data_IF_561471263407
#
_entry.id   IF_561471263407
#
_cell.length_a   1.000
_cell.length_b   1.000
_cell.length_c   1.000
_cell.angle_alpha   90.00
_cell.angle_beta   90.00
_cell.angle_gamma   90.00
#
_symmetry.space_group_name_H-M   'P 1'
#
loop_
_entity.id
_entity.type
_entity.pdbx_description
1 polymer ?
#
# COMPACT_ATOMS: atom_id res chain seq x y z
N UNK A 1 17.74 8.22 -1.00
CA UNK A 1 17.07 9.32 -1.54
C UNK A 1 16.36 9.66 -0.62
N UNK A 2 16.17 11.07 -0.88
CA UNK A 2 15.59 11.81 0.30
C UNK A 2 13.80 11.69 -0.01
N UNK A 3 12.55 11.11 1.12
CA UNK A 3 11.19 11.22 0.63
C UNK A 3 10.72 12.65 0.65
N UNK A 4 10.09 13.04 -0.27
CA UNK A 4 9.62 14.53 -0.44
C UNK A 4 8.90 15.20 0.48
N UNK A 5 7.86 14.09 1.57
CA UNK A 5 7.62 14.63 2.84
C UNK A 5 9.29 14.42 4.01
N UNK A 6 10.31 14.01 3.81
CA UNK A 6 11.30 14.49 4.25
C UNK A 6 12.15 15.96 4.27
N UNK A 7 11.51 16.49 3.04
CA UNK A 7 12.03 17.71 2.67
C UNK A 7 11.09 19.20 3.49
N UNK A 8 9.85 18.56 4.09
CA UNK A 8 8.73 19.81 4.07
C UNK A 8 9.30 19.72 5.87
N UNK A 9 9.88 18.52 6.43
CA UNK A 9 9.50 17.92 7.98
C UNK A 9 8.23 17.78 8.34
N UNK A 10 7.61 16.74 7.37
CA UNK A 10 6.24 16.07 8.18
C UNK A 10 6.52 14.49 7.78
N UNK A 11 6.02 13.83 8.68
CA UNK A 11 5.93 12.59 8.85
C UNK A 11 5.05 11.42 7.80
N UNK A 12 3.75 12.34 7.38
CA UNK A 12 3.22 11.57 6.69
C UNK A 12 2.00 12.58 5.86
N UNK A 13 1.85 11.74 5.06
CA UNK A 13 0.53 12.21 3.79
C UNK A 13 -0.68 11.28 3.55
N UNK A 14 -1.46 11.96 2.77
CA UNK A 14 -3.01 11.30 2.28
C UNK A 14 -2.98 11.74 0.86
N UNK A 15 -3.37 10.41 0.16
CA UNK A 15 -4.03 10.14 -1.06
C UNK A 15 -5.60 10.31 -0.85
N UNK A 16 -6.22 11.12 -1.73
CA UNK A 16 -7.84 10.76 -2.40
C UNK A 16 -7.73 11.20 -3.73
N UNK A 17 -7.55 9.64 -4.09
CA UNK A 17 -7.92 9.67 -5.56
C UNK A 17 -8.99 9.41 -6.05
N UNK A 18 -9.38 10.34 -7.33
CA UNK A 18 -11.40 9.78 -7.65
C UNK A 18 -10.98 9.49 -8.94
N UNK A 19 -11.84 8.43 -9.68
CA UNK A 19 -12.11 8.53 -10.86
C UNK A 19 -11.74 9.17 -12.12
N UNK A 20 -12.50 10.06 -11.42
CA UNK A 20 -13.08 11.47 -12.56
C UNK A 20 -12.48 12.88 -11.74
N UNK A 21 -11.93 13.96 -12.15
CA UNK A 21 -11.80 15.09 -11.80
C UNK A 21 -10.49 15.48 -10.84
N UNK A 22 -10.47 15.90 -9.99
CA UNK A 22 -9.53 16.14 -9.26
C UNK A 22 -9.43 15.65 -7.99
N UNK A 23 -8.02 14.92 -8.10
CA UNK A 23 -7.06 14.28 -6.84
C UNK A 23 -6.77 15.23 -5.63
N UNK A 24 -7.02 14.62 -4.86
CA UNK A 24 -6.16 15.05 -3.54
C UNK A 24 -4.65 14.68 -2.60
N UNK A 25 -3.93 15.14 -2.64
CA UNK A 25 -2.72 15.47 -2.13
C UNK A 25 -2.71 15.77 -0.62
N UNK A 26 -2.29 15.81 0.75
CA UNK A 26 -2.34 16.27 1.86
C UNK A 26 -0.89 15.99 2.76
N UNK A 27 -0.27 16.96 2.41
CA UNK A 27 1.18 16.39 2.93
C UNK A 27 1.34 17.03 4.50
N UNK A 28 1.45 16.51 5.51
CA UNK A 28 1.47 16.77 7.36
C UNK A 28 0.02 17.62 7.66
N UNK A 29 -0.84 16.50 7.87
CA UNK A 29 -1.72 17.15 9.04
C UNK A 29 -2.15 16.11 9.61
N UNK A 30 -2.03 16.70 11.50
CA UNK A 30 -3.06 15.79 11.98
C UNK A 30 -4.14 16.34 13.00
N UNK A 31 -4.93 17.31 11.71
CA UNK A 31 -6.31 17.42 12.27
C UNK A 31 -7.56 16.45 12.54
N UNK A 32 -7.10 15.21 11.70
CA UNK A 32 -8.00 13.96 11.70
C UNK A 32 -9.01 14.64 10.41
N UNK A 33 -9.53 15.85 9.98
CA UNK A 33 -9.90 16.46 9.15
C UNK A 33 -10.23 15.57 8.13
N UNK A 34 -9.21 15.41 7.03
CA UNK A 34 -8.99 14.47 5.96
C UNK A 34 -9.53 12.90 6.23
N UNK A 35 -9.48 12.70 7.92
CA UNK A 35 -9.60 11.03 8.00
C UNK A 35 -11.34 10.72 8.40
N UNK A 36 -11.93 12.32 8.72
CA UNK A 36 -12.75 12.20 9.93
C UNK A 36 -13.91 11.75 9.11
N UNK A 37 -13.56 12.58 7.77
CA UNK A 37 -14.68 12.05 6.74
C UNK A 37 -15.05 11.23 5.56
N UNK A 38 -14.14 9.69 6.42
CA UNK A 38 -13.73 8.73 5.75
C UNK A 38 -14.40 7.63 6.67
N UNK A 39 -14.75 6.11 6.32
CA UNK A 39 -15.12 5.29 7.47
C UNK A 39 -13.60 4.99 8.18
N UNK A 40 -13.86 4.34 9.43
CA UNK A 40 -12.70 3.86 10.37
C UNK A 40 -11.35 3.61 9.92
N UNK A 41 -10.58 4.43 9.60
CA UNK A 41 -9.52 4.38 8.67
C UNK A 41 -8.47 3.00 9.61
N UNK A 42 -8.10 1.78 8.56
CA UNK A 42 -7.40 0.74 9.42
C UNK A 42 -6.03 0.83 9.00
N UNK A 43 -5.48 0.73 9.67
CA UNK A 43 -3.96 0.78 9.65
C UNK A 43 -3.23 -0.56 9.59
N UNK A 44 -2.18 -0.80 8.52
CA UNK A 44 -1.65 -1.95 8.85
C UNK A 44 -0.18 -1.57 8.66
N UNK A 45 0.78 -1.98 8.89
CA UNK A 45 2.19 -1.38 9.65
C UNK A 45 2.77 -1.54 8.07
N UNK A 46 3.64 -0.61 7.80
CA UNK A 46 4.61 -0.66 6.60
C UNK A 46 5.71 -1.81 6.38
N UNK A 47 5.72 -2.32 5.47
CA UNK A 47 7.12 -2.81 5.65
C UNK A 47 8.22 -2.37 5.08
N UNK A 48 9.40 -1.84 6.37
CA UNK A 48 10.09 -0.79 5.63
C UNK A 48 11.27 -1.48 5.50
N UNK A 49 11.64 -0.77 4.23
CA UNK A 49 12.99 -1.64 3.89
C UNK A 49 14.23 -0.52 3.98
N UNK A 50 15.71 -1.10 4.21
CA UNK A 50 16.54 0.56 3.92
C UNK A 50 17.19 0.57 2.64
N UNK A 51 16.54 -0.59 1.94
CA UNK A 51 17.34 0.31 0.64
C UNK A 51 15.62 0.19 -0.52
N UNK A 52 14.72 0.49 -0.73
CA UNK A 52 13.76 0.90 -1.42
C UNK A 52 12.82 1.84 -0.91
N UNK A 53 12.56 2.86 -1.64
CA UNK A 53 11.60 4.19 -1.43
C UNK A 53 10.12 3.37 -1.55
N UNK A 54 9.25 2.36 -1.39
CA UNK A 54 8.49 2.10 -1.83
C UNK A 54 7.57 1.56 -0.86
N UNK A 55 6.24 1.96 -0.74
CA UNK A 55 5.19 1.46 0.67
C UNK A 55 4.96 0.77 0.29
N UNK A 56 5.25 -0.78 1.38
CA UNK A 56 5.15 -1.99 1.12
C UNK A 56 4.31 -2.09 2.20
N UNK A 57 3.04 -3.56 2.11
CA UNK A 57 2.73 -3.63 3.26
C UNK A 57 2.57 -5.25 2.79
N UNK A 58 2.11 -5.84 4.06
CA UNK A 58 1.69 -7.55 3.72
C UNK A 58 0.39 -7.84 3.40
N UNK A 59 -0.06 -8.70 2.32
CA UNK A 59 -1.24 -9.37 2.05
C UNK A 59 -1.10 -10.79 2.44
N UNK A 60 -2.51 -11.10 2.91
CA UNK A 60 -2.36 -12.49 3.24
C UNK A 60 -3.55 -13.87 3.03
N UNK A 61 -4.09 -12.75 2.17
CA UNK A 61 -5.45 -13.35 1.04
C UNK A 61 -6.33 -12.53 0.43
N UNK A 62 -6.61 -12.91 -1.02
CA UNK A 62 -7.68 -12.54 -1.83
C UNK A 62 -8.85 -12.73 -1.35
N UNK A 63 -9.77 -12.47 -1.38
CA UNK A 63 -11.71 -12.88 -1.55
C UNK A 63 -12.22 -12.24 -2.73
N UNK A 64 -12.71 -13.06 -3.42
CA UNK A 64 -13.75 -12.56 -4.52
C UNK A 64 -15.51 -12.75 -4.16
N UNK A 65 -16.02 -11.67 -4.16
CA UNK A 65 -17.41 -11.34 -3.69
C UNK A 65 -17.86 -12.28 -2.05
N UNK A 66 -16.53 -12.24 -0.98
CA UNK A 66 -16.63 -12.51 -0.19
C UNK A 66 -15.87 -13.84 -0.15
N UNK A 67 -15.83 -14.93 -0.94
CA UNK A 67 -15.30 -16.30 -1.27
C UNK A 67 -13.52 -16.15 -1.63
N UNK A 68 -12.84 -16.33 -0.05
CA UNK A 68 -11.77 -16.63 -0.26
C UNK A 68 -10.97 -17.45 -1.18
N UNK A 69 -10.12 -16.72 -2.06
CA UNK A 69 -9.65 -17.69 -3.05
C UNK A 69 -8.48 -18.59 -2.85
N UNK A 70 -8.13 -20.18 -3.70
CA UNK A 70 -7.62 -20.89 -3.07
C UNK A 70 -6.28 -20.77 -3.99
N UNK A 71 -5.63 -20.02 -2.79
CA UNK A 71 -4.42 -19.24 -3.15
C UNK A 71 -3.41 -19.66 -1.85
N UNK A 72 -2.20 -20.52 -2.14
CA UNK A 72 -1.33 -20.91 -1.01
C UNK A 72 -0.74 -19.54 -0.37
N UNK A 73 -0.87 -19.99 1.21
CA UNK A 73 -0.56 -19.19 2.18
C UNK A 73 0.94 -18.31 1.69
N UNK A 74 1.83 -19.24 1.34
CA UNK A 74 3.52 -18.99 1.11
C UNK A 74 3.67 -18.19 -0.32
N UNK A 75 2.45 -18.18 -1.07
CA UNK A 75 2.33 -17.14 -2.04
C UNK A 75 2.37 -15.84 -1.82
N UNK A 76 1.75 -15.12 -0.59
CA UNK A 76 2.18 -13.93 -0.04
C UNK A 76 3.58 -14.35 0.95
N UNK A 77 3.91 -14.60 1.13
CA UNK A 77 4.88 -14.74 2.02
C UNK A 77 5.85 -13.25 1.69
N UNK A 78 6.63 -12.60 2.59
CA UNK A 78 7.37 -11.47 2.53
C UNK A 78 8.70 -12.06 3.27
N UNK A 79 9.65 -11.33 2.37
CA UNK A 79 11.21 -11.13 2.69
C UNK A 79 11.70 -10.11 2.26
N UNK A 80 12.92 -9.48 2.71
CA UNK A 80 13.50 -8.48 2.63
C UNK A 80 14.07 -8.50 1.28
N UNK A 81 14.64 -9.72 0.77
CA UNK A 81 15.23 -9.73 -0.58
C UNK A 81 14.52 -9.65 -1.62
N UNK A 82 13.70 -10.72 -1.99
CA UNK A 82 13.36 -11.45 -2.60
C UNK A 82 11.65 -11.04 -2.92
N UNK A 83 10.90 -11.03 -1.92
CA UNK A 83 9.61 -10.99 -1.74
C UNK A 83 9.04 -9.73 -1.17
N UNK A 84 8.84 -8.31 -1.77
CA UNK A 84 8.58 -7.03 -0.99
C UNK A 84 7.23 -6.84 -0.45
N UNK A 85 6.52 -8.13 -0.59
CA UNK A 85 4.83 -7.88 0.00
C UNK A 85 4.04 -7.26 -1.24
N UNK A 86 3.17 -6.28 -1.16
CA UNK A 86 2.48 -5.53 -2.24
C UNK A 86 2.84 -4.03 -1.47
N UNK A 87 3.25 -3.53 -2.87
CA UNK A 87 3.53 -2.17 -3.01
C UNK A 87 2.53 -1.55 -3.70
N UNK A 88 2.10 -0.18 -2.87
CA UNK A 88 0.85 0.63 -2.46
C UNK A 88 1.49 2.20 -3.72
N UNK A 89 0.93 1.98 -5.17
CA UNK A 89 1.94 2.65 -6.57
C UNK A 89 0.78 3.39 -6.76
N UNK A 90 1.01 4.85 -6.67
CA UNK A 90 -0.16 5.47 -7.18
C UNK A 90 0.54 6.39 -8.81
N UNK A 91 1.38 5.96 -9.25
CA UNK A 91 1.58 5.94 -10.77
C UNK A 91 1.62 5.06 -11.73
N UNK A 92 1.11 3.38 -11.18
CA UNK A 92 0.64 2.44 -11.78
C UNK A 92 -1.26 2.82 -11.76
N UNK A 93 -1.99 2.63 -12.70
CA UNK A 93 -3.04 2.72 -13.68
C UNK A 93 -3.68 1.05 -13.00
N UNK A 94 -3.28 0.06 -12.95
CA UNK A 94 -3.67 -1.17 -12.89
C UNK A 94 -2.95 -2.06 -11.88
N UNK A 95 -4.05 -2.33 -10.78
CA UNK A 95 -3.24 -3.71 -9.82
C UNK A 95 -2.43 -5.11 -10.68
N UNK A 96 -1.24 -5.22 -10.78
CA UNK A 96 -0.79 -6.33 -11.21
C UNK A 96 -0.35 -7.31 -9.66
N UNK A 97 -1.04 -8.39 -10.43
CA UNK A 97 -0.84 -9.90 -9.57
C UNK A 97 -0.18 -10.43 -10.37
N UNK A 98 1.08 -11.17 -9.68
CA UNK A 98 2.48 -11.96 -10.02
C UNK A 98 1.88 -13.09 -9.97
N UNK A 99 2.22 -14.01 -11.22
CA UNK A 99 1.38 -15.13 -11.19
C UNK A 99 2.27 -16.24 -9.93
N UNK A 100 1.36 -17.15 -9.45
CA UNK A 100 1.40 -17.84 -8.24
C UNK A 100 2.79 -19.21 -8.95
N UNK A 101 4.30 -18.83 -8.03
CA UNK A 101 4.79 -19.87 -8.24
C UNK A 101 4.34 -21.17 -7.21
N UNK A 102 3.80 -22.18 -8.16
CA UNK A 102 3.38 -23.46 -7.48
C UNK A 102 5.06 -24.28 -6.94
N UNK A 103 5.58 -24.49 -6.34
CA UNK A 103 6.35 -25.56 -6.40
C UNK A 103 5.86 -26.84 -7.20
N UNK A 104 6.53 -27.02 -8.35
CA UNK A 104 6.70 -28.28 -8.75
C UNK A 104 7.89 -29.31 -7.92
#
# INVERSE_FOLDING_TARGET
>A
MYSQISQLSVDRFSYCLTPFGSSCLVLGRDDGEAITRSPPTVTIPLLCKLWWSFYNVDLVGISVDGTALSIPKNAFATNWFVKPGVILDSGTTFTYLIRARTSR
#
